data_IF_743593792172
#
_entry.id   IF_743593792172
#
_cell.length_a   1.000
_cell.length_b   1.000
_cell.length_c   1.000
_cell.angle_alpha   90.00
_cell.angle_beta   90.00
_cell.angle_gamma   90.00
#
_symmetry.space_group_name_H-M   'P 1'
#
loop_
_entity.id
_entity.type
_entity.pdbx_description
1 polymer ?
#
# COMPACT_ATOMS: atom_id res chain seq x y z
N UNK A 1 35.47 -13.31 7.45
CA UNK A 1 34.93 -12.07 6.80
C UNK A 1 33.51 -12.56 5.90
N UNK A 2 33.95 -13.62 4.70
CA UNK A 2 32.79 -13.80 3.87
C UNK A 2 31.45 -14.58 4.89
N UNK A 3 31.74 -15.12 5.39
CA UNK A 3 30.08 -15.25 6.51
C UNK A 3 29.36 -14.28 6.92
N UNK A 4 30.43 -13.30 7.63
CA UNK A 4 29.57 -11.82 7.71
C UNK A 4 28.87 -11.16 6.66
N UNK A 5 29.50 -10.85 5.52
CA UNK A 5 28.61 -10.15 4.33
C UNK A 5 27.63 -11.21 3.89
N UNK A 6 27.74 -12.35 4.02
CA UNK A 6 26.51 -13.52 3.77
C UNK A 6 25.19 -13.46 4.69
N UNK A 7 25.78 -13.44 6.08
CA UNK A 7 24.73 -12.91 7.25
C UNK A 7 23.57 -11.59 7.01
N UNK A 8 24.63 -10.21 6.83
CA UNK A 8 23.56 -8.86 7.26
C UNK A 8 23.38 -9.06 5.51
N UNK A 9 23.42 -9.98 4.36
CA UNK A 9 22.91 -9.71 3.46
C UNK A 9 21.36 -10.98 3.40
N UNK A 10 21.18 -11.89 4.48
CA UNK A 10 20.04 -12.42 4.62
C UNK A 10 19.37 -11.26 5.66
N UNK A 11 19.83 -10.73 6.55
CA UNK A 11 19.06 -9.98 7.55
C UNK A 11 18.89 -8.36 6.29
N UNK A 12 19.31 -7.82 5.66
CA UNK A 12 19.23 -7.03 4.74
C UNK A 12 17.99 -7.64 3.09
N UNK A 13 18.19 -8.95 3.30
CA UNK A 13 17.29 -9.32 2.25
C UNK A 13 16.38 -8.58 1.56
N UNK A 14 15.72 -8.68 0.58
CA UNK A 14 14.91 -7.49 0.29
C UNK A 14 13.62 -7.90 0.78
N UNK A 15 13.08 -7.41 1.91
CA UNK A 15 11.19 -8.14 2.37
C UNK A 15 10.33 -7.61 0.34
N UNK A 16 9.92 -8.85 0.63
CA UNK A 16 8.56 -8.49 -1.13
C UNK A 16 7.92 -6.83 -0.21
N UNK A 17 7.86 -6.34 -1.26
CA UNK A 17 7.20 -4.97 -1.15
C UNK A 17 5.80 -5.21 -2.24
N UNK A 18 4.69 -5.49 -1.12
CA UNK A 18 3.25 -5.48 -1.91
C UNK A 18 2.78 -4.20 -1.83
N UNK A 19 1.80 -3.49 -3.37
CA UNK A 19 1.46 -2.47 -3.04
C UNK A 19 0.27 -2.29 -2.32
N UNK A 20 -0.15 -1.31 -1.42
CA UNK A 20 -1.15 -1.30 -1.22
C UNK A 20 -1.49 0.28 -0.85
N UNK A 21 -3.48 0.26 -0.22
CA UNK A 21 -4.15 1.60 -0.19
C UNK A 21 -4.70 1.92 0.73
N UNK A 22 -3.71 3.10 1.21
CA UNK A 22 -3.91 3.25 2.82
C UNK A 22 -5.44 3.81 2.49
N UNK A 23 -5.84 3.49 4.00
CA UNK A 23 -7.31 3.69 3.77
C UNK A 23 -8.03 4.88 4.01
N UNK A 24 -6.94 5.46 4.53
CA UNK A 24 -7.56 7.46 4.35
C UNK A 24 -7.48 7.60 2.43
N UNK A 25 -6.76 7.22 1.88
CA UNK A 25 -7.09 7.07 0.22
C UNK A 25 -8.14 6.29 -0.68
N UNK A 26 -8.76 5.03 0.30
CA UNK A 26 -9.42 4.32 -0.26
C UNK A 26 -10.86 4.73 -1.14
N UNK A 27 -11.31 6.25 -0.57
CA UNK A 27 -12.55 6.56 -1.72
C UNK A 27 -11.60 7.91 -2.47
N UNK A 28 -10.50 8.11 -2.72
CA UNK A 28 -10.67 8.72 -3.98
C UNK A 28 -9.46 7.79 -5.01
N UNK A 29 -9.28 6.90 -4.18
CA UNK A 29 -8.91 5.40 -5.52
C UNK A 29 -9.98 4.82 -5.96
N UNK A 30 -10.69 4.79 -5.72
CA UNK A 30 -12.72 4.28 -5.41
C UNK A 30 -13.23 5.44 -7.01
N UNK A 31 -13.22 6.85 -6.45
CA UNK A 31 -13.44 7.50 -7.46
C UNK A 31 -12.56 7.60 -8.51
N UNK A 32 -11.29 7.53 -8.93
CA UNK A 32 -10.05 7.61 -9.96
C UNK A 32 -11.04 5.98 -10.69
N UNK A 33 -11.09 4.88 -9.79
CA UNK A 33 -11.57 3.62 -10.61
C UNK A 33 -13.06 3.64 -11.34
N UNK A 34 -13.41 4.84 -10.89
CA UNK A 34 -15.15 4.92 -11.53
C UNK A 34 -14.92 5.81 -12.72
N UNK A 35 -14.13 7.07 -12.57
CA UNK A 35 -13.84 8.00 -13.59
C UNK A 35 -13.12 7.22 -14.80
N UNK A 36 -12.38 6.31 -15.14
CA UNK A 36 -11.93 5.33 -15.74
C UNK A 36 -13.37 4.11 -16.69
N UNK A 37 -14.21 4.14 -16.07
CA UNK A 37 -15.31 3.64 -16.78
C UNK A 37 -15.81 4.53 -18.09
N UNK A 38 -15.76 3.72 -19.07
CA UNK A 38 -16.51 4.57 -20.31
C UNK A 38 -14.71 5.34 -20.94
N UNK A 39 -13.62 5.08 -20.11
CA UNK A 39 -13.00 6.19 -20.64
C UNK A 39 -12.19 5.30 -22.56
N UNK A 40 -11.62 6.55 -22.81
CA UNK A 40 -10.24 5.98 -23.47
C UNK A 40 -9.54 5.46 -23.16
N UNK A 41 -8.55 4.24 -23.71
CA UNK A 41 -6.83 4.04 -22.89
C UNK A 41 -6.58 4.81 -22.70
N UNK A 42 -5.79 5.70 -23.74
CA UNK A 42 -5.03 7.16 -22.94
C UNK A 42 -5.78 7.70 -21.81
N UNK A 43 -6.81 8.16 -21.44
CA UNK A 43 -7.63 8.71 -20.34
C UNK A 43 -7.61 7.95 -19.38
N UNK A 44 -7.62 6.42 -19.14
CA UNK A 44 -7.92 5.38 -18.43
C UNK A 44 -5.96 5.71 -17.68
N UNK A 45 -5.37 5.51 -18.94
CA UNK A 45 -3.68 5.49 -18.31
C UNK A 45 -3.21 6.55 -17.86
N UNK A 46 -3.75 7.98 -17.79
CA UNK A 46 -3.53 9.06 -17.37
C UNK A 46 -4.33 8.99 -15.98
N UNK A 47 -5.23 8.72 -15.55
CA UNK A 47 -5.63 8.00 -14.58
C UNK A 47 -5.64 7.18 -13.82
N UNK A 48 -4.77 6.10 -14.38
CA UNK A 48 -3.71 5.00 -13.33
C UNK A 48 -2.63 5.62 -12.99
N UNK A 49 -2.00 6.40 -13.50
CA UNK A 49 -1.13 6.88 -13.53
C UNK A 49 -1.08 7.77 -11.81
N UNK A 50 -2.36 9.08 -12.07
CA UNK A 50 -2.20 9.62 -10.69
C UNK A 50 -2.96 8.50 -9.26
N UNK A 51 -3.87 7.24 -9.86
CA UNK A 51 -4.29 6.35 -8.66
C UNK A 51 -2.87 5.83 -7.80
N UNK A 52 -1.87 5.93 -8.66
CA UNK A 52 -0.88 4.91 -8.36
C UNK A 52 0.24 6.10 -7.20
N UNK A 53 -0.47 7.51 -7.44
CA UNK A 53 -0.15 8.07 -6.26
C UNK A 53 -0.53 7.70 -5.14
N UNK A 54 -1.45 6.86 -4.46
CA UNK A 54 -1.92 6.74 -3.29
C UNK A 54 -1.82 5.29 -3.20
N UNK A 55 -0.75 4.76 -3.96
CA UNK A 55 -0.30 3.33 -3.48
C UNK A 55 0.70 3.70 -3.10
N UNK A 56 1.13 2.73 -1.70
CA UNK A 56 2.25 2.93 -0.46
C UNK A 56 2.94 1.01 -0.41
N UNK A 57 4.66 0.86 -0.96
CA UNK A 57 4.76 -0.20 -0.39
C UNK A 57 5.18 -0.71 0.90
N UNK A 58 4.42 -1.64 1.10
CA UNK A 58 3.77 -2.44 2.33
C UNK A 58 4.72 -3.57 2.67
N UNK A 59 5.10 -3.99 3.99
CA UNK A 59 5.79 -5.92 3.92
C UNK A 59 4.13 -6.34 4.08
N UNK A 60 4.17 -7.64 3.43
CA UNK A 60 3.54 -8.97 3.34
C UNK A 60 2.66 -8.70 4.72
N UNK A 61 3.64 -8.44 6.11
CA UNK A 61 2.83 -8.86 7.72
C UNK A 61 1.86 -7.61 7.50
N UNK A 62 1.83 -6.76 7.07
CA UNK A 62 1.35 -5.33 7.27
C UNK A 62 -0.38 -5.67 6.09
N UNK A 63 -0.43 -6.55 5.41
CA UNK A 63 -1.40 -6.50 4.75
C UNK A 63 -2.81 -7.34 5.22
N UNK A 64 -3.67 -6.52 5.09
CA UNK A 64 -5.14 -6.91 6.00
C UNK A 64 -6.08 -7.21 5.19
N UNK A 65 -6.89 -6.33 4.63
CA UNK A 65 -7.82 -6.70 3.93
C UNK A 65 -7.66 -6.15 2.78
N UNK A 66 -8.06 -8.03 1.43
CA UNK A 66 -7.96 -7.76 0.16
C UNK A 66 -9.70 -6.77 -0.36
N UNK A 67 -9.76 -5.61 -0.81
CA UNK A 67 -10.81 -5.38 -1.70
C UNK A 67 -11.25 -5.72 -3.16
N UNK A 68 -12.38 -6.43 -3.22
CA UNK A 68 -12.13 -6.69 -4.38
C UNK A 68 -12.84 -5.82 -5.30
N UNK A 69 -13.24 -5.15 -4.91
CA UNK A 69 -13.98 -4.20 -6.14
C UNK A 69 -13.18 -2.97 -6.33
N UNK A 70 -11.94 -2.99 -5.75
CA UNK A 70 -11.06 -1.74 -5.74
C UNK A 70 -9.54 -2.82 -6.57
N UNK A 71 -9.51 -4.23 -6.13
CA UNK A 71 -8.67 -4.90 -6.44
C UNK A 71 -6.93 -4.76 -6.14
N UNK A 72 -7.04 -4.08 -4.86
CA UNK A 72 -5.83 -3.89 -4.18
C UNK A 72 -5.94 -4.39 -2.77
N UNK A 73 -5.02 -4.41 -1.81
CA UNK A 73 -5.12 -4.65 -0.32
C UNK A 73 -5.27 -2.99 -0.28
N UNK A 74 -6.34 -2.96 0.94
CA UNK A 74 -6.25 -1.75 2.18
C UNK A 74 -6.01 -1.53 3.33
N UNK A 75 -4.88 -1.03 3.48
CA UNK A 75 -4.11 -1.07 4.98
C UNK A 75 -4.17 0.59 5.81
N UNK A 76 -4.05 0.44 6.78
CA UNK A 76 -4.31 1.64 7.89
C UNK A 76 -5.56 1.21 8.40
N UNK A 77 -6.11 0.49 8.51
CA UNK A 77 -7.54 0.46 9.26
C UNK A 77 -7.05 0.32 11.13
N UNK A 78 -8.21 0.93 11.34
CA UNK A 78 -7.57 0.86 13.29
C UNK A 78 -7.90 -0.41 13.85
N UNK A 79 -8.41 -0.97 13.34
CA UNK A 79 -8.59 -2.86 13.90
C UNK A 79 -7.60 -3.02 14.29
N UNK A 80 -6.25 -2.56 13.36
CA UNK A 80 -5.00 -3.48 13.22
C UNK A 80 -4.10 -2.48 14.09
N UNK A 81 -4.78 -1.50 14.61
CA UNK A 81 -3.57 0.03 15.00
C UNK A 81 -2.70 -0.14 13.87
N UNK A 82 -2.86 -0.16 12.45
CA UNK A 82 -2.01 0.87 11.63
C UNK A 82 -2.28 1.92 11.43
N UNK A 83 -2.05 2.80 11.45
CA UNK A 83 -2.14 4.19 10.69
C UNK A 83 -1.31 4.55 9.74
N UNK A 84 -1.26 5.50 8.73
CA UNK A 84 -0.98 5.77 7.61
C UNK A 84 -0.60 7.16 7.72
N UNK A 85 0.56 7.48 7.89
CA UNK A 85 1.03 9.09 7.93
C UNK A 85 1.99 9.53 6.44
N UNK A 86 1.12 10.66 5.88
CA UNK A 86 2.22 11.03 4.21
C UNK A 86 3.78 11.33 4.93
N UNK A 87 4.24 11.52 6.05
CA UNK A 87 5.35 12.08 7.04
C UNK A 87 6.09 10.56 7.08
N UNK A 88 5.51 9.50 7.65
CA UNK A 88 5.53 8.71 8.90
C UNK A 88 5.68 7.54 7.95
N UNK A 89 4.94 7.60 7.15
CA UNK A 89 4.60 6.04 6.50
C UNK A 89 3.18 5.35 7.09
N UNK A 90 3.71 3.62 7.20
CA UNK A 90 2.74 3.31 7.90
C UNK A 90 3.33 2.70 8.84
N UNK A 91 2.71 3.09 10.23
CA UNK A 91 3.07 2.99 11.88
C UNK A 91 1.98 1.70 12.84
N UNK A 92 2.54 1.32 13.52
CA UNK A 92 1.64 0.96 14.68
C UNK A 92 1.16 1.89 15.89
N UNK A 93 0.09 2.34 16.49
CA UNK A 93 -0.24 2.82 17.04
C UNK A 93 -0.19 1.66 18.41
N UNK A 94 0.33 2.27 19.58
CA UNK A 94 0.31 1.92 20.73
C UNK A 94 -1.54 1.26 21.11
N UNK A 95 -1.84 0.28 21.51
CA UNK A 95 -3.25 -0.31 21.83
C UNK A 95 -3.83 0.54 22.88
N UNK A 96 -5.00 1.35 22.77
CA UNK A 96 -5.55 2.15 23.83
C UNK A 96 -6.02 1.02 24.76
N UNK A 97 -5.14 1.21 26.06
CA UNK A 97 -5.55 -0.06 27.59
C UNK A 97 -7.08 0.82 28.03
#
# INVERSE_FOLDING_TARGET
>A
MQDQEREVLNELGREESYLAVPKCYEQKVRDLKTQMKGKSYEKRRQLFAEMKQYLIPVNKSFLDSWDEELGWYVVGTAEDNLVYDEELGLFKTKPVS
#
